data_IF_919626252668
#
_entry.id   IF_919626252668
#
_cell.length_a   1.000
_cell.length_b   1.000
_cell.length_c   1.000
_cell.angle_alpha   90.00
_cell.angle_beta   90.00
_cell.angle_gamma   90.00
#
_symmetry.space_group_name_H-M   'P 1'
#
loop_
_entity.id
_entity.type
_entity.pdbx_description
1 polymer ?
#
# COMPACT_ATOMS: atom_id res chain seq x y z
N UNK A 1 12.76 1.41 15.59
CA UNK A 1 11.74 0.69 14.52
C UNK A 1 10.27 0.92 14.83
N UNK A 2 10.07 1.97 13.59
CA UNK A 2 8.68 2.34 13.16
C UNK A 2 7.48 1.43 13.20
N UNK A 3 6.38 1.11 13.55
CA UNK A 3 5.38 -0.03 13.70
C UNK A 3 4.51 0.60 12.33
N UNK A 4 3.94 -0.27 11.40
CA UNK A 4 3.48 0.12 10.15
C UNK A 4 2.04 -0.66 10.34
N UNK A 5 1.79 -2.19 10.67
CA UNK A 5 0.84 -3.17 10.56
C UNK A 5 0.00 -3.14 9.58
N UNK A 6 0.14 -2.86 8.27
CA UNK A 6 -0.22 -2.92 7.04
C UNK A 6 -0.22 -3.98 5.71
N UNK A 7 -1.23 -3.59 5.09
CA UNK A 7 -0.51 -4.22 4.25
C UNK A 7 -0.23 -3.71 3.01
N UNK A 8 0.84 -4.43 2.32
CA UNK A 8 1.62 -3.10 1.22
C UNK A 8 1.34 -4.10 -0.19
N UNK A 9 2.02 -3.22 -0.74
CA UNK A 9 2.26 -3.45 -1.98
C UNK A 9 3.28 -4.80 -2.86
N UNK A 10 2.70 -5.64 -3.41
CA UNK A 10 3.89 -6.71 -3.65
C UNK A 10 5.91 -6.18 -3.58
N UNK A 11 5.83 -5.51 -4.33
CA UNK A 11 7.14 -5.03 -4.71
C UNK A 11 7.57 -4.01 -3.39
N UNK A 12 7.31 -3.62 -2.29
CA UNK A 12 7.07 -2.40 -1.02
C UNK A 12 8.46 -3.93 -0.14
N UNK A 13 8.45 -4.85 0.19
CA UNK A 13 10.31 -5.64 0.30
C UNK A 13 11.00 -5.37 -0.44
N UNK A 14 11.11 -5.21 -1.52
CA UNK A 14 12.75 -4.89 -2.84
C UNK A 14 12.65 -3.49 -2.40
N UNK A 15 11.76 -2.74 -2.27
CA UNK A 15 12.17 -1.70 -2.18
C UNK A 15 12.55 -0.78 -1.15
N UNK A 16 12.35 -1.22 0.26
CA UNK A 16 12.82 -1.49 1.29
C UNK A 16 14.41 -1.97 1.27
N UNK A 17 14.49 -3.34 1.00
CA UNK A 17 15.85 -3.75 0.39
C UNK A 17 16.52 -3.51 -0.08
N UNK A 18 16.27 -2.48 -1.20
CA UNK A 18 17.17 -1.68 -2.01
C UNK A 18 17.79 -0.69 -1.62
N UNK A 19 16.57 -0.34 -0.42
CA UNK A 19 17.09 0.98 0.47
C UNK A 19 18.13 0.72 1.73
N UNK A 20 18.83 -0.48 1.46
CA UNK A 20 19.63 -1.05 2.60
C UNK A 20 19.04 -0.88 3.91
N UNK A 21 17.53 -0.97 4.46
CA UNK A 21 16.81 -1.50 5.31
C UNK A 21 16.40 -2.64 5.63
N UNK A 22 16.45 -3.55 7.07
CA UNK A 22 15.81 -4.42 7.29
C UNK A 22 14.34 -4.05 7.76
N UNK A 23 13.13 -5.00 7.63
CA UNK A 23 12.30 -5.17 8.04
C UNK A 23 11.70 -6.74 8.68
N UNK A 24 10.22 -6.49 9.16
CA UNK A 24 9.73 -7.41 9.72
C UNK A 24 8.13 -7.74 8.67
N UNK A 25 8.44 -8.62 8.30
CA UNK A 25 6.46 -9.02 7.81
C UNK A 25 5.85 -10.54 7.92
N UNK A 26 5.20 -10.31 7.58
CA UNK A 26 3.98 -11.54 7.69
C UNK A 26 3.12 -11.89 6.46
N UNK A 27 2.75 -13.08 5.94
CA UNK A 27 1.44 -13.28 5.04
C UNK A 27 0.04 -13.09 5.58
N UNK A 28 -0.62 -12.50 5.23
CA UNK A 28 -2.83 -12.43 5.92
C UNK A 28 -2.84 -13.93 5.07
N UNK A 29 -3.44 -14.17 6.48
CA UNK A 29 -4.75 -15.62 6.43
C UNK A 29 -5.42 -14.84 5.01
N UNK A 30 -6.14 -15.94 4.61
CA UNK A 30 -7.85 -15.66 3.63
C UNK A 30 -8.76 -14.22 3.94
N UNK A 31 -8.96 -14.54 5.55
CA UNK A 31 -10.09 -14.27 6.22
C UNK A 31 -9.11 -12.80 6.39
N UNK A 32 -8.16 -12.52 6.89
CA UNK A 32 -7.80 -11.02 6.87
C UNK A 32 -7.51 -10.38 5.71
N UNK A 33 -7.13 -11.07 4.52
CA UNK A 33 -6.51 -10.89 3.47
C UNK A 33 -7.80 -9.79 2.85
N UNK A 34 -8.96 -10.27 3.14
CA UNK A 34 -10.51 -9.88 2.55
C UNK A 34 -11.00 -8.45 3.20
N UNK A 35 -10.40 -8.75 4.48
CA UNK A 35 -10.84 -7.48 5.09
C UNK A 35 -9.67 -6.09 4.96
N UNK A 36 -8.33 -6.17 4.65
CA UNK A 36 -7.04 -5.60 4.42
C UNK A 36 -7.87 -4.98 2.99
N UNK A 37 -8.11 -6.02 1.79
CA UNK A 37 -8.27 -5.57 0.92
C UNK A 37 -9.42 -4.50 0.29
N UNK A 38 -10.60 -4.67 1.78
CA UNK A 38 -11.73 -3.82 1.85
C UNK A 38 -11.51 -2.52 2.81
N UNK A 39 -10.26 -2.59 3.41
CA UNK A 39 -9.80 -1.42 4.14
C UNK A 39 -9.43 -0.33 2.79
N UNK A 40 -8.19 -1.01 2.05
CA UNK A 40 -7.25 -0.52 0.87
C UNK A 40 -8.77 0.16 -0.09
N UNK A 41 -9.74 -0.63 -0.14
CA UNK A 41 -10.77 0.03 -1.34
C UNK A 41 -11.35 1.51 -0.75
N UNK A 42 -11.60 1.75 0.71
CA UNK A 42 -12.34 2.60 1.44
C UNK A 42 -11.13 3.65 1.39
N UNK A 43 -10.05 3.32 1.75
CA UNK A 43 -8.79 4.40 1.65
C UNK A 43 -8.63 5.24 0.19
N UNK A 44 -8.54 4.56 -0.73
CA UNK A 44 -8.04 4.81 -2.09
C UNK A 44 -9.92 5.41 -2.55
N UNK A 45 -10.82 5.09 -1.96
CA UNK A 45 -12.25 5.85 -2.20
C UNK A 45 -12.10 7.04 -1.16
N UNK A 46 -11.24 7.41 -0.37
CA UNK A 46 -11.45 8.44 0.41
C UNK A 46 -10.36 9.23 -0.33
N UNK A 47 -8.97 9.19 -0.61
CA UNK A 47 -8.42 9.94 -1.83
C UNK A 47 -9.15 10.31 -2.67
N UNK A 48 -9.54 9.52 -3.15
CA UNK A 48 -10.51 10.34 -4.14
C UNK A 48 -11.70 11.12 -4.21
N UNK A 49 -12.37 10.82 -2.78
CA UNK A 49 -13.43 11.41 -2.50
C UNK A 49 -12.55 13.17 -1.79
N UNK A 50 -11.54 13.09 -1.97
CA UNK A 50 -10.37 14.41 -1.15
C UNK A 50 -9.86 14.92 -2.41
N UNK A 51 -9.95 14.59 -3.64
CA UNK A 51 -9.52 15.64 -4.65
C UNK A 51 -10.48 16.35 -4.99
N UNK A 52 -10.44 17.38 -5.63
CA UNK A 52 -11.47 18.31 -6.09
C UNK A 52 -12.37 17.66 -7.26
N UNK A 53 -13.67 17.68 -6.83
CA UNK A 53 -14.46 16.46 -7.87
C UNK A 53 -14.66 17.56 -8.94
N UNK A 54 -14.61 16.99 -9.94
CA UNK A 54 -15.14 17.27 -11.34
C UNK A 54 -15.15 16.37 -12.34
N UNK A 55 -15.66 16.20 -13.58
CA UNK A 55 -15.88 15.07 -14.34
C UNK A 55 -15.42 13.72 -14.90
N UNK A 56 -14.13 14.32 -14.35
CA UNK A 56 -12.23 13.00 -14.85
C UNK A 56 -11.77 12.57 -13.12
N UNK A 57 -12.70 12.49 -12.15
CA UNK A 57 -11.73 12.14 -11.02
C UNK A 57 -12.11 10.37 -11.06
N UNK A 58 -12.82 10.17 -11.30
CA UNK A 58 -12.37 8.51 -11.58
C UNK A 58 -11.51 8.09 -12.48
N UNK A 59 -10.94 8.59 -13.90
CA UNK A 59 -10.16 8.64 -14.34
C UNK A 59 -8.64 8.82 -13.90
N UNK A 60 -8.37 9.69 -13.07
CA UNK A 60 -7.63 10.08 -11.97
C UNK A 60 -7.58 8.92 -11.15
N UNK A 61 -7.94 8.60 -10.59
CA UNK A 61 -8.63 7.47 -9.57
C UNK A 61 -7.72 6.27 -10.15
N UNK A 62 -8.30 5.63 -11.48
CA UNK A 62 -7.77 4.79 -11.66
C UNK A 62 -6.00 4.81 -12.35
N UNK A 63 -5.85 5.93 -13.01
CA UNK A 63 -4.60 6.34 -13.20
C UNK A 63 -3.64 6.27 -12.00
N UNK A 64 -4.50 6.82 -10.81
CA UNK A 64 -3.23 6.91 -9.89
C UNK A 64 -3.44 5.33 -9.33
N UNK A 65 -4.06 4.29 -9.20
CA UNK A 65 -3.85 3.19 -8.94
C UNK A 65 -3.36 2.04 -9.81
N UNK A 66 -3.12 2.72 -11.44
CA UNK A 66 -2.17 1.55 -12.46
C UNK A 66 -0.65 2.20 -11.99
N UNK A 67 -0.60 3.69 -11.37
CA UNK A 67 0.71 4.56 -11.49
C UNK A 67 1.36 3.99 -10.31
N UNK A 68 0.50 3.40 -8.93
CA UNK A 68 0.99 2.56 -7.73
C UNK A 68 1.30 1.49 -8.29
N UNK A 69 0.45 0.65 -9.25
CA UNK A 69 0.53 -0.75 -9.46
C UNK A 69 1.94 -0.73 -10.06
N UNK A 70 2.46 -0.58 -11.06
CA UNK A 70 3.45 -0.28 -11.93
C UNK A 70 4.62 0.46 -11.08
N UNK A 71 4.28 0.91 -9.97
CA UNK A 71 5.70 1.03 -9.51
C UNK A 71 5.94 0.40 -7.92
N UNK A 72 5.09 -0.19 -7.80
CA UNK A 72 5.01 -1.12 -6.13
C UNK A 72 4.50 -2.70 -6.24
N UNK A 73 3.72 -2.83 -7.40
CA UNK A 73 3.03 -4.16 -7.84
C UNK A 73 1.68 -3.86 -7.24
N UNK A 74 0.95 -5.48 -6.88
CA UNK A 74 -0.48 -5.33 -6.38
C UNK A 74 -0.77 -5.48 -5.39
N UNK A 75 -1.54 -6.47 -4.87
CA UNK A 75 -1.26 -7.20 -3.37
C UNK A 75 -1.87 -8.20 -3.64
N UNK A 76 -1.04 -9.33 -4.50
CA UNK A 76 -1.13 -10.77 -4.84
C UNK A 76 -0.20 -11.59 -3.38
N UNK A 77 0.52 -11.00 -3.37
CA UNK A 77 1.37 -11.67 -2.60
C UNK A 77 1.50 -11.70 -0.65
N UNK A 78 0.03 -10.53 -0.32
CA UNK A 78 -0.56 -10.62 0.68
C UNK A 78 0.14 -9.85 1.95
N UNK A 79 1.12 -9.32 1.78
CA UNK A 79 1.69 -8.95 2.70
C UNK A 79 1.43 -7.96 3.38
N UNK A 80 1.67 -8.47 4.61
CA UNK A 80 1.55 -7.52 5.90
C UNK A 80 3.07 -7.49 6.40
N UNK A 81 3.26 -6.17 6.36
CA UNK A 81 4.17 -5.10 7.17
C UNK A 81 4.17 -4.79 8.14
N UNK A 82 5.20 -5.39 9.28
CA UNK A 82 4.66 -5.36 10.76
C UNK A 82 5.37 -3.97 11.17
N UNK A 83 7.04 -4.10 10.83
CA UNK A 83 8.00 -2.53 11.54
C UNK A 83 9.43 -2.34 10.62
N UNK A 84 9.79 -1.38 10.16
CA UNK A 84 11.29 -1.02 9.18
C UNK A 84 12.13 -0.61 10.43
N UNK A 85 13.20 -0.69 10.29
CA UNK A 85 14.73 -0.54 11.18
C UNK A 85 14.21 0.98 11.70
N UNK A 86 14.21 2.02 10.68
CA UNK A 86 14.00 3.49 10.62
C UNK A 86 13.09 4.44 10.10
N UNK A 87 12.41 4.95 10.41
CA UNK A 87 11.33 6.34 10.12
C UNK A 87 11.31 6.21 7.72
N UNK A 88 10.87 5.48 7.69
CA UNK A 88 11.03 5.30 6.16
C UNK A 88 10.26 6.53 5.20
N UNK A 89 9.42 7.03 6.04
CA UNK A 89 8.76 8.25 5.39
C UNK A 89 7.20 7.61 4.84
N UNK A 90 7.40 6.11 5.12
CA UNK A 90 6.56 5.48 4.62
C UNK A 90 4.58 5.71 4.03
N UNK A 91 4.29 6.96 4.72
CA UNK A 91 3.36 7.46 4.11
C UNK A 91 2.96 8.16 2.93
N UNK A 92 4.37 7.97 1.85
CA UNK A 92 4.12 8.20 0.83
C UNK A 92 4.01 6.87 0.03
N UNK A 93 4.59 6.09 0.50
CA UNK A 93 4.71 4.39 -0.03
C UNK A 93 3.59 3.88 -0.07
N UNK A 94 2.71 3.58 0.64
CA UNK A 94 1.42 2.60 0.99
C UNK A 94 0.36 2.91 0.45
#
# INVERSE_FOLDING_TARGET
MPTYNKQVRDRIPEIIENSNRKFTSRLLTDAEYSSEITKIMHEELAEYKATEANEDAVEELEKTRLDKAKKRGGFDERIFLIEVEDDWGAANYF
#
